data_IF_609948015503
#
_entry.id   IF_609948015503
#
_cell.length_a   1.000
_cell.length_b   1.000
_cell.length_c   1.000
_cell.angle_alpha   90.00
_cell.angle_beta   90.00
_cell.angle_gamma   90.00
#
_symmetry.space_group_name_H-M   'P 1'
#
loop_
_entity.id
_entity.type
_entity.pdbx_description
1 polymer ?
#
# COMPACT_ATOMS: atom_id res chain seq x y z
N UNK A 1 1.86 -2.01 17.01
CA UNK A 1 2.69 -2.03 15.35
C UNK A 1 1.74 -0.77 15.03
N UNK A 2 2.11 0.22 14.77
CA UNK A 2 1.81 1.71 13.79
C UNK A 2 2.08 1.03 12.08
N UNK A 3 1.58 1.18 11.45
CA UNK A 3 1.28 0.90 9.83
C UNK A 3 0.36 2.13 9.38
N UNK A 4 1.92 2.45 8.35
CA UNK A 4 1.07 3.06 7.40
C UNK A 4 1.02 2.32 6.39
N UNK A 5 -0.41 2.54 5.72
CA UNK A 5 -0.96 1.86 4.01
C UNK A 5 -1.19 2.81 3.47
N UNK A 6 -0.56 3.36 2.14
CA UNK A 6 -0.73 4.42 0.97
C UNK A 6 -1.14 3.31 -0.28
N UNK A 7 -2.47 4.75 -0.51
CA UNK A 7 -3.10 3.75 -1.95
C UNK A 7 -2.69 5.19 -2.68
N UNK A 8 -1.85 4.78 -3.93
CA UNK A 8 -1.65 5.63 -4.96
C UNK A 8 -2.44 5.09 -6.52
N UNK A 9 -1.85 6.10 -7.59
CA UNK A 9 -2.63 6.51 -8.76
C UNK A 9 -2.38 5.24 -9.37
N UNK A 10 -2.33 4.10 -9.41
CA UNK A 10 -2.10 2.71 -10.24
C UNK A 10 -3.75 1.50 -10.01
N UNK A 11 -3.58 0.98 -11.16
CA UNK A 11 -4.50 -0.12 -11.02
C UNK A 11 -4.42 -1.25 -9.98
N UNK A 12 -5.22 -2.07 -9.44
CA UNK A 12 -5.30 -2.76 -8.81
C UNK A 12 -5.66 -2.57 -7.34
N UNK A 13 -6.18 -1.60 -7.34
CA UNK A 13 -7.00 -1.03 -6.01
C UNK A 13 -7.65 -1.95 -5.06
N UNK A 14 -7.69 -3.06 -5.87
CA UNK A 14 -8.22 -4.06 -4.61
C UNK A 14 -6.91 -4.78 -3.83
N UNK A 15 -5.74 -4.30 -4.46
CA UNK A 15 -4.61 -4.86 -3.04
C UNK A 15 -4.15 -3.75 -2.12
N UNK A 16 -4.56 -2.85 -1.92
CA UNK A 16 -4.80 -1.94 -1.25
C UNK A 16 -6.04 -2.00 -0.02
N UNK A 17 -6.97 -2.48 -0.39
CA UNK A 17 -8.24 -2.63 0.10
C UNK A 17 -7.60 -4.00 0.80
N UNK A 18 -7.35 -4.91 0.03
CA UNK A 18 -6.93 -6.25 0.74
C UNK A 18 -6.37 -6.02 2.05
N UNK A 19 -4.72 -5.58 1.53
CA UNK A 19 -3.79 -5.34 2.73
C UNK A 19 -4.24 -4.55 3.75
N UNK A 20 -5.19 -3.22 3.54
CA UNK A 20 -6.17 -3.36 4.87
C UNK A 20 -6.68 -3.88 5.59
N UNK A 21 -7.41 -4.81 5.40
CA UNK A 21 -8.41 -5.89 5.57
C UNK A 21 -7.75 -6.70 6.42
N UNK A 22 -5.89 -6.92 5.67
CA UNK A 22 -5.79 -8.34 6.88
C UNK A 22 -4.58 -7.43 7.73
N UNK A 23 -4.43 -6.25 7.63
CA UNK A 23 -4.11 -5.60 8.51
C UNK A 23 -5.13 -5.03 9.65
N UNK A 24 -6.01 -4.86 9.28
CA UNK A 24 -7.19 -5.01 10.53
C UNK A 24 -7.39 -6.25 11.42
N UNK A 25 -7.04 -7.06 10.85
CA UNK A 25 -7.45 -8.51 10.85
C UNK A 25 -6.14 -8.50 12.15
N UNK A 26 -5.49 -8.03 12.72
CA UNK A 26 -4.22 -8.66 13.73
C UNK A 26 -4.20 -7.12 14.35
N UNK A 27 -3.43 -6.77 15.10
CA UNK A 27 -3.55 -6.38 16.07
C UNK A 27 -2.23 -4.78 15.52
N UNK A 28 -2.64 -4.15 14.83
CA UNK A 28 -2.07 -3.27 13.90
C UNK A 28 -2.78 -1.90 14.07
N UNK A 29 -1.93 -0.76 14.78
CA UNK A 29 -2.65 0.60 14.91
C UNK A 29 -2.68 0.50 13.14
N UNK A 30 -3.70 0.94 12.39
CA UNK A 30 -3.50 1.12 11.32
C UNK A 30 -3.71 2.85 11.13
N UNK A 31 -2.79 3.52 9.90
CA UNK A 31 -3.03 4.61 9.54
C UNK A 31 -3.03 4.31 7.87
N UNK A 32 -4.24 5.45 7.21
CA UNK A 32 -4.24 5.19 5.93
C UNK A 32 -3.91 6.71 4.88
N UNK A 33 -3.47 6.26 3.82
CA UNK A 33 -3.45 7.52 2.90
C UNK A 33 -3.98 7.06 1.95
N UNK A 34 -4.67 7.81 0.80
CA UNK A 34 -5.07 7.80 -0.38
C UNK A 34 -5.09 8.76 -1.25
N UNK A 35 -4.61 9.27 -2.34
CA UNK A 35 -3.84 10.24 -2.90
C UNK A 35 -4.84 10.50 -4.06
N UNK A 36 -5.18 11.43 -4.40
CA UNK A 36 -6.31 12.32 -5.50
C UNK A 36 -6.56 11.36 -6.48
N UNK A 37 -5.56 11.05 -7.33
CA UNK A 37 -6.00 9.90 -8.27
C UNK A 37 -6.31 8.86 -7.93
N UNK A 38 -5.82 8.20 -6.94
CA UNK A 38 -6.17 6.70 -6.47
C UNK A 38 -7.88 6.50 -6.18
N UNK A 39 -8.49 7.87 -5.75
CA UNK A 39 -9.94 7.73 -5.46
C UNK A 39 -10.72 7.69 -6.70
N UNK A 40 -10.16 8.24 -7.78
CA UNK A 40 -11.22 7.71 -8.81
C UNK A 40 -10.37 6.48 -9.28
N UNK A 41 -9.41 5.87 -9.00
CA UNK A 41 -9.24 4.51 -9.64
C UNK A 41 -10.49 3.64 -8.62
N UNK A 42 -9.76 3.64 -7.27
CA UNK A 42 -10.78 2.77 -6.48
C UNK A 42 -12.34 2.92 -6.52
N UNK A 43 -13.11 4.29 -6.98
CA UNK A 43 -14.16 4.26 -7.51
C UNK A 43 -14.71 3.39 -9.05
N UNK A 44 -13.72 3.44 -9.73
CA UNK A 44 -13.77 2.77 -11.40
C UNK A 44 -13.98 1.21 -10.81
N UNK A 45 -12.94 0.75 -10.03
CA UNK A 45 -12.30 -0.56 -9.98
C UNK A 45 -13.30 -1.78 -9.13
N UNK A 46 -13.75 -0.54 -8.39
CA UNK A 46 -14.39 -1.55 -6.46
C UNK A 46 -15.09 -1.43 -6.49
N UNK A 47 -15.87 0.01 -7.18
CA UNK A 47 -16.61 1.28 -6.74
C UNK A 47 -17.98 1.30 -8.05
N UNK A 48 -18.60 2.04 -7.96
CA UNK A 48 -19.84 2.35 -8.49
C UNK A 48 -19.79 3.30 -9.75
N UNK A 49 -18.09 3.62 -10.00
CA UNK A 49 -17.57 4.76 -11.10
C UNK A 49 -17.78 6.16 -9.89
N UNK A 50 -18.34 6.26 -8.98
CA UNK A 50 -17.72 7.41 -7.97
C UNK A 50 -17.33 7.96 -6.72
N UNK A 51 -16.30 8.78 -7.31
CA UNK A 51 -15.51 8.81 -5.83
C UNK A 51 -16.50 9.60 -4.60
N UNK A 52 -16.39 9.29 -3.45
CA UNK A 52 -16.77 9.95 -1.85
C UNK A 52 -15.70 11.32 -2.65
N UNK A 53 -16.82 12.10 -2.03
CA UNK A 53 -16.51 13.67 -1.95
C UNK A 53 -15.62 14.35 -0.57
N UNK A 54 -16.30 14.25 0.49
CA UNK A 54 -15.47 14.14 1.66
C UNK A 54 -14.76 13.46 2.18
N UNK A 55 -13.70 13.95 3.14
CA UNK A 55 -12.54 12.97 3.86
C UNK A 55 -13.87 11.86 4.91
N UNK A 56 -14.67 12.13 5.50
CA UNK A 56 -15.59 11.45 6.29
C UNK A 56 -16.70 10.47 5.41
N UNK A 57 -17.05 10.90 4.06
CA UNK A 57 -17.24 9.96 3.31
C UNK A 57 -16.23 9.11 2.72
N UNK A 58 -15.70 9.42 2.44
CA UNK A 58 -14.16 8.76 2.04
C UNK A 58 -13.95 7.66 3.24
N UNK A 59 -13.90 7.86 4.12
CA UNK A 59 -13.55 6.76 5.60
C UNK A 59 -14.86 6.17 5.37
N UNK A 60 -15.78 6.19 5.66
CA UNK A 60 -17.39 5.38 5.57
C UNK A 60 -17.02 4.42 4.14
N UNK A 61 -16.70 5.39 3.23
CA UNK A 61 -16.41 4.36 1.67
C UNK A 61 -15.53 2.82 1.88
N UNK A 62 -14.12 3.39 2.57
CA UNK A 62 -13.22 2.31 2.66
C UNK A 62 -13.71 1.30 3.72
N UNK A 63 -14.09 2.24 4.69
CA UNK A 63 -14.87 0.83 5.79
C UNK A 63 -15.26 -0.27 5.22
N UNK A 64 -16.51 0.03 4.60
CA UNK A 64 -17.53 -0.90 3.84
C UNK A 64 -16.99 -1.93 3.22
N UNK A 65 -15.90 -1.03 2.70
CA UNK A 65 -15.02 -2.07 1.84
C UNK A 65 -13.99 -3.17 2.03
N UNK A 66 -13.22 -2.45 2.94
CA UNK A 66 -12.54 -2.80 3.83
C UNK A 66 -13.30 -4.41 4.75
N UNK A 67 -14.39 -3.74 4.96
CA UNK A 67 -14.90 -4.70 6.16
C UNK A 67 -14.31 -5.23 7.83
N UNK A 68 -13.78 -3.33 7.90
CA UNK A 68 -12.73 -3.54 9.09
C UNK A 68 -13.13 -3.84 10.48
N UNK A 69 -12.72 -5.13 10.80
CA UNK A 69 -12.51 -5.83 12.26
C UNK A 69 -12.17 -4.49 13.17
N UNK A 70 -11.27 -3.69 12.67
CA UNK A 70 -10.91 -2.42 13.74
C UNK A 70 -10.99 -1.01 13.44
N UNK A 71 -11.29 0.34 13.51
CA UNK A 71 -10.95 1.70 13.34
C UNK A 71 -9.32 1.69 12.57
N UNK A 72 -9.63 2.80 11.81
CA UNK A 72 -8.42 3.20 10.80
C UNK A 72 -8.25 4.66 10.90
N UNK A 73 -7.16 5.60 10.67
CA UNK A 73 -7.71 7.08 10.68
C UNK A 73 -6.50 6.67 9.31
N UNK A 74 -7.85 7.80 8.55
CA UNK A 74 -7.74 8.12 7.54
C UNK A 74 -7.13 9.92 6.76
N UNK A 75 -5.90 10.18 6.57
CA UNK A 75 -5.33 11.01 5.95
C UNK A 75 -5.78 11.18 4.26
N UNK A 76 -6.04 13.03 4.72
CA UNK A 76 -5.64 13.41 3.18
C UNK A 76 -4.37 13.61 2.85
N UNK A 77 -3.70 13.23 1.22
CA UNK A 77 -2.28 13.33 0.83
C UNK A 77 -1.77 15.29 0.86
N UNK A 78 -2.88 15.94 1.40
CA UNK A 78 -1.75 17.36 1.59
C UNK A 78 -2.47 17.54 3.23
N UNK A 79 -2.66 16.73 4.16
CA UNK A 79 -2.76 16.87 5.28
C UNK A 79 -1.06 16.24 6.06
N UNK A 80 0.02 17.36 6.13
CA UNK A 80 1.23 17.28 6.86
C UNK A 80 1.38 17.21 7.91
N UNK A 81 0.00 17.36 8.96
CA UNK A 81 0.36 16.99 10.29
C UNK A 81 0.42 15.77 10.74
N UNK A 82 0.22 14.65 9.39
CA UNK A 82 0.00 13.25 9.92
C UNK A 82 1.35 13.38 10.66
N UNK A 83 1.28 12.43 11.83
CA UNK A 83 2.62 11.96 12.37
C UNK A 83 3.54 11.57 11.61
N UNK A 84 3.52 11.02 10.70
CA UNK A 84 4.69 10.54 10.09
C UNK A 84 5.53 10.95 9.10
N UNK A 85 5.11 12.35 8.75
CA UNK A 85 5.34 13.94 8.28
C UNK A 85 6.93 13.79 8.75
N UNK A 86 6.75 13.15 10.05
CA UNK A 86 8.43 13.74 10.91
C UNK A 86 8.92 12.70 11.37
N UNK A 87 10.03 12.71 11.33
CA UNK A 87 10.83 11.21 11.41
C UNK A 87 11.42 11.09 13.43
N UNK A 88 11.08 12.03 13.94
CA UNK A 88 10.63 12.47 15.33
C UNK A 88 9.57 11.19 15.49
N UNK A 89 9.09 10.72 14.34
CA UNK A 89 7.43 10.21 15.03
C UNK A 89 7.07 9.00 13.64
N UNK A 90 8.03 8.24 13.28
CA UNK A 90 7.96 7.59 12.28
C UNK A 90 7.03 6.05 12.54
N UNK A 91 5.96 5.89 11.21
CA UNK A 91 5.68 4.19 11.65
C UNK A 91 6.60 3.64 11.46
N UNK A 92 5.88 2.45 12.65
CA UNK A 92 6.94 0.75 12.71
C UNK A 92 7.61 0.78 10.86
N UNK A 93 6.42 0.56 10.37
CA UNK A 93 6.50 0.35 8.78
C UNK A 93 5.41 1.57 7.72
N UNK A 94 5.54 1.19 6.38
CA UNK A 94 5.35 1.49 5.30
C UNK A 94 4.81 0.46 4.15
N UNK A 95 3.76 0.83 3.66
CA UNK A 95 3.44 -0.28 2.73
C UNK A 95 2.33 1.26 1.54
N UNK A 96 2.78 0.83 0.44
CA UNK A 96 2.76 1.60 -0.58
C UNK A 96 1.86 0.51 -1.58
N UNK A 97 0.11 0.32 -1.42
CA UNK A 97 -0.53 -0.72 -2.46
C UNK A 97 -1.98 -0.34 -3.02
N UNK A 98 -1.63 -0.09 -4.29
CA UNK A 98 -0.64 -0.19 -5.34
C UNK A 98 0.11 0.93 -5.37
N UNK A 99 1.28 0.73 -5.83
CA UNK A 99 2.42 2.30 -5.99
C UNK A 99 1.89 2.47 -7.60
N UNK A 100 2.26 3.68 -8.01
CA UNK A 100 2.29 3.76 -9.24
C UNK A 100 3.95 4.52 -9.68
N UNK A 101 4.06 4.44 -11.11
CA UNK A 101 5.25 4.71 -11.49
C UNK A 101 6.04 6.08 -11.27
N UNK A 102 4.69 6.98 -11.57
CA UNK A 102 4.94 8.43 -10.37
C UNK A 102 5.08 8.45 -8.89
N UNK A 103 4.49 7.68 -8.46
CA UNK A 103 5.20 8.18 -6.94
C UNK A 103 6.03 7.30 -6.18
N UNK A 104 6.25 6.11 -7.51
CA UNK A 104 7.79 5.46 -7.27
C UNK A 104 9.06 6.17 -7.21
N UNK A 105 8.51 7.35 -8.66
CA UNK A 105 9.99 8.00 -9.30
C UNK A 105 10.11 8.83 -8.32
N UNK A 106 8.51 9.91 -7.68
CA UNK A 106 9.03 11.28 -6.65
C UNK A 106 9.78 10.34 -5.52
N UNK A 107 9.13 9.34 -5.36
CA UNK A 107 9.83 8.95 -3.55
C UNK A 107 11.52 8.47 -4.52
N UNK A 108 11.81 7.83 -5.36
CA UNK A 108 13.40 7.35 -5.85
C UNK A 108 14.18 8.13 -5.61
N UNK A 109 13.26 9.71 -6.17
CA UNK A 109 14.15 10.88 -6.26
C UNK A 109 13.80 12.28 -5.25
N UNK A 110 13.44 11.32 -3.77
CA UNK A 110 13.21 12.21 -2.41
C UNK A 110 12.24 13.40 -2.90
N UNK A 111 11.43 13.59 -4.21
CA UNK A 111 10.40 14.61 -4.46
C UNK A 111 9.46 14.65 -3.05
N UNK A 112 9.32 15.37 -2.08
CA UNK A 112 8.80 15.22 -0.51
C UNK A 112 7.45 16.07 -1.28
N UNK A 113 6.78 15.94 -2.24
CA UNK A 113 5.51 17.13 -2.98
C UNK A 113 4.09 16.58 -2.61
N UNK A 114 4.49 15.64 -1.27
CA UNK A 114 2.66 15.31 -1.17
C UNK A 114 2.94 14.32 0.85
N UNK A 115 2.37 13.91 1.12
CA UNK A 115 2.13 13.81 2.30
C UNK A 115 2.37 12.51 2.27
N UNK A 116 1.92 11.61 1.19
CA UNK A 116 2.57 10.30 0.48
C UNK A 116 4.21 10.29 0.93
N UNK A 117 4.67 11.50 -0.05
CA UNK A 117 5.85 10.86 -0.57
C UNK A 117 7.02 11.56 0.82
N UNK A 118 6.41 12.27 1.43
CA UNK A 118 7.07 13.03 2.62
C UNK A 118 7.08 11.85 3.70
N UNK A 119 6.11 11.23 3.84
CA UNK A 119 5.87 10.37 4.83
C UNK A 119 7.09 8.80 3.98
N UNK A 120 7.07 8.43 2.82
CA UNK A 120 7.81 7.68 2.52
C UNK A 120 9.49 8.01 2.87
N UNK A 121 9.85 9.35 2.25
CA UNK A 121 10.83 9.86 2.77
C UNK A 121 11.77 9.97 3.90
N UNK A 122 10.72 9.97 5.10
CA UNK A 122 10.63 9.73 6.69
C UNK A 122 11.16 8.29 6.45
N UNK A 123 10.42 7.33 5.96
CA UNK A 123 10.07 6.24 6.58
C UNK A 123 12.03 5.14 5.91
N UNK A 124 11.87 6.06 4.94
CA UNK A 124 13.59 5.94 4.41
C UNK A 124 15.02 6.27 5.09
N UNK A 125 14.59 7.63 5.33
CA UNK A 125 15.60 7.72 5.91
C UNK A 125 15.85 7.93 8.05
N UNK A 126 14.44 7.23 8.17
CA UNK A 126 14.82 6.24 9.42
C UNK A 126 14.92 5.13 9.61
N UNK A 127 15.18 4.20 8.24
CA UNK A 127 15.66 3.04 8.12
C UNK A 127 14.61 2.18 8.57
N UNK A 128 13.23 2.73 7.98
CA UNK A 128 11.68 1.87 8.43
C UNK A 128 11.43 1.10 6.87
N UNK A 129 10.46 -0.18 7.23
CA UNK A 129 10.36 -0.76 6.42
C UNK A 129 9.66 -0.24 5.41
N UNK A 130 9.98 -0.02 4.34
CA UNK A 130 8.78 0.79 3.08
C UNK A 130 8.87 -0.40 1.85
N UNK A 131 7.44 -0.88 1.91
CA UNK A 131 7.20 -1.95 0.80
C UNK A 131 6.60 -1.07 -0.39
N UNK A 132 6.59 -1.38 -1.30
CA UNK A 132 6.34 -0.44 -3.18
C UNK A 132 5.41 -1.62 -3.59
N UNK A 133 4.15 -1.89 -3.64
CA UNK A 133 3.64 -2.76 -4.21
C UNK A 133 3.56 -2.08 -5.87
N UNK A 134 4.36 -2.31 -6.70
CA UNK A 134 4.57 -1.96 -8.04
C UNK A 134 3.64 -2.60 -8.74
N UNK A 135 3.11 -1.33 -9.66
CA UNK A 135 1.88 -2.54 -10.85
C UNK A 135 1.95 -1.45 -11.75
N UNK A 136 2.75 -1.64 -12.88
CA UNK A 136 3.22 -1.78 -14.27
C UNK A 136 3.39 -2.53 -15.31
N UNK A 137 3.18 -2.58 -16.29
CA UNK A 137 3.54 -3.41 -17.68
C UNK A 137 3.40 -2.78 -18.99
N UNK A 138 4.12 -2.76 -19.28
CA UNK A 138 5.48 -3.29 -19.92
C UNK A 138 6.50 -2.18 -19.07
N UNK A 139 7.52 -2.35 -18.75
CA UNK A 139 8.65 -1.80 -17.63
C UNK A 139 9.47 -0.60 -18.39
N UNK A 140 9.70 0.53 -18.50
CA UNK A 140 10.75 1.39 -19.14
C UNK A 140 12.05 1.23 -18.16
N UNK A 141 13.06 1.75 -18.94
CA UNK A 141 14.37 1.34 -17.89
C UNK A 141 14.28 2.71 -17.41
N UNK A 142 13.57 4.21 -17.38
CA UNK A 142 13.30 4.53 -16.04
C UNK A 142 12.58 3.64 -15.23
N UNK A 143 11.58 2.97 -15.21
CA UNK A 143 11.04 2.05 -14.30
C UNK A 143 12.02 2.04 -13.33
N UNK A 144 12.67 0.39 -13.95
CA UNK A 144 13.76 0.19 -13.60
C UNK A 144 14.67 0.72 -12.86
N UNK A 145 15.68 1.87 -13.34
CA UNK A 145 16.53 2.67 -12.65
C UNK A 145 15.94 3.06 -11.54
N UNK A 146 14.48 3.60 -10.94
CA UNK A 146 14.21 4.00 -10.11
C UNK A 146 14.01 2.94 -8.97
N UNK A 147 12.99 1.94 -9.53
CA UNK A 147 12.81 0.52 -8.63
C UNK A 147 14.43 0.33 -7.93
N UNK A 148 15.39 0.02 -8.94
CA UNK A 148 17.01 -0.06 -8.70
C UNK A 148 17.16 0.77 -7.36
N UNK A 149 17.30 2.01 -7.36
CA UNK A 149 17.63 2.99 -6.79
C UNK A 149 17.10 2.87 -5.14
N UNK A 150 15.53 2.51 -5.34
CA UNK A 150 15.17 2.25 -4.16
C UNK A 150 15.01 1.17 -3.32
N UNK A 151 15.41 -0.17 -4.48
CA UNK A 151 16.06 -0.67 -3.49
C UNK A 151 17.05 -0.73 -2.75
N UNK A 152 18.48 -0.44 -3.75
CA UNK A 152 19.55 -0.20 -2.94
C UNK A 152 19.63 0.58 -1.61
N UNK A 153 18.60 1.70 -1.43
CA UNK A 153 18.24 2.62 -0.43
C UNK A 153 17.38 1.94 0.63
N UNK A 154 16.98 0.63 0.14
CA UNK A 154 16.54 -0.18 1.49
C UNK A 154 14.73 -0.60 1.11
N UNK A 155 14.50 -0.03 0.49
CA UNK A 155 12.91 -0.54 -0.26
C UNK A 155 12.71 -1.50 -0.96
N UNK A 156 11.47 -2.46 0.18
CA UNK A 156 11.67 -3.09 -0.55
C UNK A 156 10.27 -3.65 -2.29
N UNK A 157 10.76 -3.59 -3.21
CA UNK A 157 9.97 -3.12 -4.29
C UNK A 157 9.69 -4.68 -4.57
N UNK A 158 7.88 -4.92 -4.91
CA UNK A 158 7.46 -5.47 -4.86
C UNK A 158 6.10 -5.77 -5.57
N UNK A 159 6.77 -6.44 -7.32
CA UNK A 159 5.54 -6.01 -7.64
C UNK A 159 4.45 -6.90 -8.03
N UNK A 160 3.30 -6.29 -8.49
CA UNK A 160 1.66 -7.00 -8.30
C UNK A 160 1.53 -8.28 -9.58
N UNK A 161 2.58 -8.76 -9.27
CA UNK A 161 2.66 -10.31 -10.16
C UNK A 161 2.53 -11.69 -9.57
N UNK A 162 0.86 -11.47 -9.03
CA UNK A 162 0.73 -13.21 -8.39
C UNK A 162 1.67 -14.08 -8.83
N UNK A 163 2.06 -15.23 -7.89
CA UNK A 163 2.46 -16.45 -8.52
C UNK A 163 1.02 -17.29 -8.65
N UNK A 164 1.05 -18.56 -8.99
CA UNK A 164 -0.04 -19.57 -9.28
C UNK A 164 0.31 -20.90 -8.84
N UNK A 165 1.26 -20.90 -8.00
CA UNK A 165 1.52 -21.96 -7.59
C UNK A 165 0.57 -22.81 -6.74
N UNK A 166 -0.09 -21.98 -6.15
CA UNK A 166 -1.17 -22.39 -4.89
C UNK A 166 -2.45 -22.76 -5.27
N UNK A 167 -2.33 -22.73 -6.87
CA UNK A 167 -3.87 -23.17 -7.74
C UNK A 167 -5.04 -22.50 -7.45
N UNK A 168 -4.75 -21.12 -7.38
CA UNK A 168 -5.95 -20.20 -7.14
C UNK A 168 -7.33 -20.55 -8.46
N UNK A 169 -8.21 -20.54 -7.09
CA UNK A 169 -9.75 -20.72 -8.07
C UNK A 169 -10.44 -19.61 -8.31
N UNK A 170 -9.90 -18.37 -7.37
CA UNK A 170 -10.53 -17.13 -7.80
C UNK A 170 -9.50 -15.99 -7.32
N UNK A 171 -10.13 -14.91 -8.65
CA UNK A 171 -9.30 -13.26 -8.41
C UNK A 171 -8.62 -13.17 -6.98
N UNK A 172 -10.20 -13.22 -6.09
CA UNK A 172 -9.03 -13.28 -4.75
C UNK A 172 -8.31 -13.67 -4.34
N UNK A 173 -8.11 -15.09 -4.21
CA UNK A 173 -6.79 -15.68 -4.09
C UNK A 173 -5.13 -15.42 -5.00
N UNK A 174 -5.65 -14.30 -6.15
CA UNK A 174 -4.45 -13.68 -6.63
C UNK A 174 -4.03 -12.45 -5.66
N UNK A 175 -4.97 -11.65 -5.17
CA UNK A 175 -5.09 -10.39 -4.44
C UNK A 175 -4.74 -11.09 -3.18
N UNK A 176 -4.73 -12.33 -2.44
CA UNK A 176 -4.54 -12.57 -1.23
C UNK A 176 -3.05 -12.60 -1.21
N UNK A 177 -2.85 -13.21 -2.44
CA UNK A 177 -1.27 -13.35 -2.86
C UNK A 177 -0.25 -12.69 -2.94
N UNK A 178 -0.66 -11.34 -3.24
CA UNK A 178 0.15 -10.19 -3.25
C UNK A 178 0.49 -9.27 -1.62
N UNK A 179 -0.72 -9.54 -1.18
CA UNK A 179 -1.80 -8.89 -0.03
C UNK A 179 -0.58 -9.40 1.26
N UNK A 180 -0.35 -10.58 0.96
CA UNK A 180 0.13 -11.38 2.06
C UNK A 180 1.42 -11.40 2.10
N UNK A 181 2.12 -11.46 0.33
CA UNK A 181 3.89 -10.84 0.09
C UNK A 181 3.99 -9.66 0.85
N UNK A 182 3.07 -8.36 0.70
CA UNK A 182 3.79 -7.16 1.56
C UNK A 182 3.63 -7.23 2.74
N UNK A 183 2.56 -7.55 3.71
CA UNK A 183 2.24 -7.71 5.12
C UNK A 183 3.57 -8.49 5.56
N UNK A 184 3.73 -9.88 5.06
CA UNK A 184 5.25 -10.68 5.26
C UNK A 184 6.65 -9.47 5.32
N UNK A 185 6.88 -8.59 4.33
CA UNK A 185 7.91 -7.67 4.23
C UNK A 185 8.11 -6.58 5.34
N UNK A 186 6.66 -6.50 5.74
CA UNK A 186 6.68 -5.49 7.47
C UNK A 186 6.67 -6.38 8.69
N UNK A 187 6.91 -8.10 8.84
CA UNK A 187 6.43 -9.08 10.06
C UNK A 187 5.26 -8.92 9.97
N UNK A 188 4.40 -9.27 9.65
CA UNK A 188 3.41 -9.43 9.75
C UNK A 188 2.48 -10.28 8.73
N UNK A 189 1.98 -11.58 9.56
CA UNK A 189 1.60 -12.58 8.85
C UNK A 189 -0.07 -12.68 8.16
N UNK A 190 -0.05 -12.41 7.09
CA UNK A 190 -1.56 -12.90 6.66
C UNK A 190 -2.64 -13.95 6.91
N UNK A 191 -2.01 -15.35 6.99
CA UNK A 191 -2.64 -16.19 7.30
C UNK A 191 -3.94 -16.44 6.68
N UNK A 192 -3.67 -16.33 5.54
CA UNK A 192 -4.98 -16.40 4.79
C UNK A 192 -3.53 -17.13 3.16
N UNK A 193 -2.85 -17.64 3.19
CA UNK A 193 -1.82 -18.71 2.10
C UNK A 193 -1.42 -19.53 3.75
N UNK A 194 -1.23 -20.82 3.24
CA UNK A 194 0.11 -21.76 3.60
C UNK A 194 0.93 -21.20 3.24
N UNK A 195 2.18 -21.17 4.05
CA UNK A 195 3.56 -21.79 4.19
C UNK A 195 4.22 -22.68 3.01
N UNK A 196 4.69 -22.44 2.24
CA UNK A 196 5.55 -23.09 1.24
C UNK A 196 6.08 -24.56 1.92
N UNK A 197 5.64 -25.52 1.22
CA UNK A 197 5.89 -27.03 2.04
C UNK A 197 5.76 -27.26 3.41
N UNK A 198 4.39 -26.71 3.78
CA UNK A 198 3.73 -27.12 5.11
C UNK A 198 2.15 -27.18 5.10
N UNK A 199 2.29 -28.05 3.85
CA UNK A 199 1.21 -28.68 3.48
C UNK A 199 -0.33 -27.50 3.50
N UNK A 200 -1.47 -28.11 3.42
CA UNK A 200 -2.42 -27.33 3.89
C UNK A 200 -3.13 -28.07 4.96
#
# INVERSE_FOLDING_TARGET
MRVLLAISGASGAVYGIRCASLLLARDVDLHVLVTPTAWGILASEVGNGKAPASLAARERWLDRRISAARPFRLYADDDFRIPFASGSNPPDAMIVAPCSMGTLARIANGISSSALTRCADVVLKERKPLVLVARETPLSVIHLENMLRLARAGADILPACPGFYHRPAKVSELVDFVASRALSRVGIEAGVLPRWGEGR
#
